data_IF_324402027139
#
_entry.id   IF_324402027139
#
_cell.length_a   1.000
_cell.length_b   1.000
_cell.length_c   1.000
_cell.angle_alpha   90.00
_cell.angle_beta   90.00
_cell.angle_gamma   90.00
#
_symmetry.space_group_name_H-M   'P 1'
#
loop_
_entity.id
_entity.type
_entity.pdbx_description
1 polymer ?
#
# COMPACT_ATOMS: atom_id res chain seq x y z
N UNK A 1 4.47 -30.03 -21.46
CA UNK A 1 4.17 -29.14 -21.12
C UNK A 1 3.71 -29.01 -20.41
N UNK A 2 3.43 -28.79 -20.22
CA UNK A 2 3.26 -28.36 -19.69
C UNK A 2 3.15 -27.52 -19.01
N UNK A 3 3.36 -27.37 -18.76
CA UNK A 3 3.62 -26.75 -18.76
C UNK A 3 3.16 -26.11 -17.54
N UNK A 4 2.79 -25.90 -17.73
CA UNK A 4 2.74 -25.15 -17.11
C UNK A 4 2.31 -25.08 -15.64
N UNK A 5 2.25 -25.04 -15.66
CA UNK A 5 2.30 -24.90 -15.41
C UNK A 5 2.17 -24.41 -13.98
N UNK A 6 2.68 -24.70 -14.10
CA UNK A 6 2.47 -24.50 -13.11
C UNK A 6 2.31 -23.78 -12.79
N UNK A 7 2.72 -22.93 -13.25
CA UNK A 7 2.75 -22.15 -12.53
C UNK A 7 2.63 -21.64 -11.63
N UNK A 8 1.86 -21.66 -12.16
CA UNK A 8 1.34 -21.37 -11.59
C UNK A 8 1.27 -21.25 -10.39
N UNK A 9 1.31 -21.27 -10.87
CA UNK A 9 1.09 -21.00 -9.84
C UNK A 9 1.21 -21.35 -8.88
N UNK A 10 1.88 -21.65 -9.11
CA UNK A 10 2.32 -21.01 -8.06
C UNK A 10 2.31 -20.08 -7.02
N UNK A 11 2.08 -19.63 -7.90
CA UNK A 11 2.19 -18.37 -7.40
C UNK A 11 1.35 -18.29 -6.84
N UNK A 12 1.34 -18.67 -7.59
CA UNK A 12 0.60 -17.96 -6.92
C UNK A 12 0.53 -17.93 -5.43
N UNK A 13 0.68 -19.09 -5.14
CA UNK A 13 -0.22 -18.80 -4.43
C UNK A 13 0.97 -18.50 -3.37
N UNK A 14 1.62 -17.99 -3.91
CA UNK A 14 2.31 -17.88 -2.77
C UNK A 14 2.05 -16.66 -2.33
N UNK A 15 2.26 -16.21 -2.96
CA UNK A 15 2.12 -15.27 -2.11
C UNK A 15 1.02 -14.52 -1.39
N UNK A 16 0.12 -15.09 -1.46
CA UNK A 16 -0.56 -14.73 -0.49
C UNK A 16 0.01 -14.82 0.89
N UNK A 17 0.58 -16.04 1.15
CA UNK A 17 1.15 -15.94 2.29
C UNK A 17 1.93 -15.23 2.59
N UNK A 18 2.79 -14.27 1.63
CA UNK A 18 3.57 -13.67 2.41
C UNK A 18 2.67 -12.54 3.28
N UNK A 19 1.99 -11.91 2.57
CA UNK A 19 1.18 -10.64 3.20
C UNK A 19 0.55 -10.89 4.68
N UNK A 20 0.66 -11.43 4.93
CA UNK A 20 0.15 -11.56 6.67
C UNK A 20 0.87 -11.52 7.59
N UNK A 21 0.36 -10.70 8.55
CA UNK A 21 1.74 -10.64 9.71
C UNK A 21 2.21 -9.37 9.58
N UNK A 22 1.77 -8.69 8.80
CA UNK A 22 2.82 -7.59 8.33
C UNK A 22 3.72 -7.05 7.56
N UNK A 23 3.54 -8.09 6.27
CA UNK A 23 4.93 -8.11 5.60
C UNK A 23 4.68 -6.27 5.43
N UNK A 24 5.34 -6.02 4.28
CA UNK A 24 5.79 -4.78 3.93
C UNK A 24 5.20 -5.19 2.32
N UNK A 25 5.12 -3.78 1.55
CA UNK A 25 3.84 -3.90 0.39
C UNK A 25 5.26 -3.75 -0.61
N UNK A 26 6.44 -2.67 -0.36
CA UNK A 26 7.74 -2.25 -0.91
C UNK A 26 8.78 -2.26 -0.57
N UNK A 27 10.33 -2.17 -0.93
CA UNK A 27 11.02 -1.18 -0.65
C UNK A 27 11.91 -0.93 -1.13
N UNK A 28 12.69 0.50 -0.73
CA UNK A 28 13.11 1.32 -1.43
C UNK A 28 14.78 1.95 -1.26
N UNK A 29 15.35 1.50 -2.00
CA UNK A 29 17.27 1.96 -1.71
C UNK A 29 17.17 3.34 -1.49
N UNK A 30 16.67 4.05 -1.62
CA UNK A 30 16.61 5.70 -1.80
C UNK A 30 15.53 6.57 -0.92
N UNK A 31 16.10 7.53 -0.45
CA UNK A 31 15.26 8.11 1.16
C UNK A 31 14.00 8.76 0.18
N UNK A 32 12.74 8.06 0.73
CA UNK A 32 11.61 8.62 0.31
C UNK A 32 11.34 10.38 0.55
N UNK A 33 10.91 10.74 -0.43
CA UNK A 33 10.61 12.25 -0.38
C UNK A 33 9.57 12.64 0.49
N UNK A 34 9.35 13.84 1.09
CA UNK A 34 8.58 14.40 1.89
C UNK A 34 6.69 13.99 1.24
N UNK A 35 5.99 13.76 2.43
CA UNK A 35 4.62 13.48 1.69
C UNK A 35 4.55 15.10 1.01
N UNK A 36 3.26 15.12 0.53
CA UNK A 36 2.57 15.87 -0.27
C UNK A 36 1.40 16.27 0.23
N UNK A 37 1.62 17.63 0.42
CA UNK A 37 -0.16 17.83 0.79
C UNK A 37 -0.78 18.00 0.29
N UNK A 38 -2.54 17.52 0.85
CA UNK A 38 -2.98 17.16 -0.49
C UNK A 38 -4.62 18.19 -0.71
N UNK A 39 -5.04 18.75 -1.12
CA UNK A 39 -6.33 19.40 -0.59
C UNK A 39 -7.14 18.16 -0.59
N UNK A 40 -8.10 17.90 0.42
CA UNK A 40 -8.83 16.82 0.04
C UNK A 40 -10.22 17.02 -0.53
N UNK A 41 -10.85 17.84 -0.78
CA UNK A 41 -11.76 18.74 -1.18
C UNK A 41 -13.13 17.94 -0.32
N UNK A 42 -14.08 17.92 -0.97
CA UNK A 42 -15.69 17.53 0.07
C UNK A 42 -15.55 16.17 -0.42
N UNK A 43 -16.14 15.55 0.95
CA UNK A 43 -16.16 13.88 0.80
C UNK A 43 -17.43 13.93 0.10
N UNK A 44 -17.71 13.02 -1.11
CA UNK A 44 -18.45 12.72 -1.90
C UNK A 44 -20.19 12.16 -1.08
N UNK A 45 -19.73 11.85 -0.33
CA UNK A 45 -21.02 12.02 0.63
C UNK A 45 -20.94 11.51 2.36
N UNK A 46 -21.97 11.00 3.18
CA UNK A 46 -21.62 10.89 4.30
C UNK A 46 -20.87 9.52 4.25
N UNK A 47 -20.22 8.86 5.39
CA UNK A 47 -19.51 8.01 5.57
C UNK A 47 -18.41 7.51 5.07
N UNK A 48 -18.14 8.66 3.65
CA UNK A 48 -16.45 8.33 3.28
C UNK A 48 -15.40 8.42 4.10
N UNK A 49 -14.54 7.91 4.23
CA UNK A 49 -13.10 8.48 4.95
C UNK A 49 -11.98 8.61 3.91
N UNK A 50 -11.12 9.57 4.22
CA UNK A 50 -9.72 9.99 3.50
C UNK A 50 -9.14 9.22 3.73
N UNK A 51 -8.58 8.82 2.26
CA UNK A 51 -7.11 7.37 2.22
C UNK A 51 -6.11 8.64 1.82
N UNK A 52 -4.87 8.69 2.90
CA UNK A 52 -3.72 9.40 2.05
C UNK A 52 -3.14 9.76 1.16
N UNK A 53 -2.86 9.57 0.21
CA UNK A 53 -1.56 9.27 -0.20
C UNK A 53 -0.34 9.20 -0.09
N UNK A 54 0.55 8.30 -1.24
CA UNK A 54 1.49 8.09 -0.45
C UNK A 54 2.79 7.92 -1.52
N UNK A 55 3.95 7.67 -1.20
CA UNK A 55 5.21 7.46 -2.22
C UNK A 55 5.28 6.07 -2.84
N UNK A 56 4.89 5.61 -4.17
CA UNK A 56 4.86 4.34 -4.66
C UNK A 56 6.39 4.45 -4.77
N UNK A 57 7.05 3.14 -5.23
CA UNK A 57 8.20 3.04 -5.38
C UNK A 57 8.51 1.93 -6.56
N UNK A 58 8.72 2.18 -7.73
CA UNK A 58 8.93 1.11 -9.08
C UNK A 58 10.18 1.61 -9.77
N UNK A 59 10.58 0.48 -10.49
CA UNK A 59 11.81 0.88 -11.11
C UNK A 59 12.51 1.48 -10.27
N UNK A 60 13.06 1.95 -9.41
CA UNK A 60 14.17 2.84 -8.91
C UNK A 60 13.79 4.20 -8.81
N UNK A 61 12.43 4.40 -8.62
CA UNK A 61 11.96 5.99 -9.06
C UNK A 61 10.47 5.80 -8.10
N UNK A 62 10.76 6.86 -7.38
CA UNK A 62 9.47 7.28 -6.66
C UNK A 62 8.23 7.79 -7.42
N UNK A 63 6.69 7.70 -7.32
CA UNK A 63 5.81 8.33 -7.81
C UNK A 63 4.73 8.53 -6.87
N UNK A 64 3.88 9.38 -7.07
CA UNK A 64 3.40 10.16 -5.69
C UNK A 64 1.99 9.36 -6.22
N UNK A 65 1.30 8.52 -5.09
CA UNK A 65 0.31 7.76 -5.22
C UNK A 65 -1.12 9.00 -4.94
N UNK A 66 -2.03 9.41 -5.38
CA UNK A 66 -2.88 10.63 -4.59
C UNK A 66 -3.48 10.09 -3.67
N UNK A 67 -4.16 10.68 -2.43
CA UNK A 67 -5.10 10.60 -1.46
C UNK A 67 -6.51 10.10 -2.39
N UNK A 68 -7.19 9.70 -1.53
CA UNK A 68 -8.84 9.73 -2.50
C UNK A 68 -9.78 9.27 -0.98
N UNK A 69 -10.91 9.49 -1.31
CA UNK A 69 -12.01 9.18 -0.70
C UNK A 69 -12.58 8.01 -0.74
N UNK A 70 -12.84 7.53 0.58
CA UNK A 70 -13.72 5.45 0.34
C UNK A 70 -14.33 5.24 1.38
N UNK A 71 -15.00 4.39 0.56
CA UNK A 71 -16.10 3.88 1.76
C UNK A 71 -15.75 2.93 2.63
N UNK A 72 -15.47 2.68 4.01
CA UNK A 72 -15.25 1.58 4.91
C UNK A 72 -15.79 0.05 4.13
N UNK A 73 -15.30 -0.81 4.19
CA UNK A 73 -15.56 -2.25 3.83
C UNK A 73 -16.93 -2.41 4.52
N UNK A 74 -16.65 -1.90 6.02
CA UNK A 74 -17.91 -2.33 7.19
C UNK A 74 -17.79 -1.25 7.95
N UNK A 75 -18.77 -1.40 8.68
CA UNK A 75 -19.76 -0.51 9.75
C UNK A 75 -18.10 -0.79 10.66
N UNK A 76 -18.00 0.73 11.43
CA UNK A 76 -16.83 0.66 12.73
C UNK A 76 -15.79 0.38 11.51
N UNK A 77 -15.36 -0.05 10.77
CA UNK A 77 -14.11 -0.04 10.00
C UNK A 77 -13.14 1.74 9.65
N UNK A 78 -12.07 1.09 10.33
CA UNK A 78 -10.81 2.45 10.47
C UNK A 78 -10.11 2.18 10.15
N UNK A 79 -9.53 3.18 8.88
CA UNK A 79 -8.29 3.00 8.01
C UNK A 79 -7.26 3.47 9.01
N UNK A 80 -5.98 2.38 8.41
CA UNK A 80 -5.23 3.01 9.38
C UNK A 80 -3.83 3.23 8.64
N UNK A 81 -3.23 4.55 8.49
CA UNK A 81 -1.98 4.98 7.56
C UNK A 81 -1.11 3.96 7.16
N UNK A 82 -0.62 3.74 6.00
CA UNK A 82 0.52 3.49 5.62
C UNK A 82 1.49 4.30 6.28
N UNK A 83 2.89 3.48 6.55
CA UNK A 83 4.20 3.83 7.05
C UNK A 83 5.20 3.07 6.58
N UNK A 84 6.45 3.69 6.95
CA UNK A 84 8.11 3.84 6.23
C UNK A 84 8.61 2.90 7.27
N UNK A 85 9.11 1.98 7.57
CA UNK A 85 9.98 1.38 7.93
C UNK A 85 11.41 1.33 7.61
N UNK A 86 12.51 2.01 8.55
CA UNK A 86 14.21 2.57 7.93
C UNK A 86 14.42 0.92 8.51
N UNK A 87 15.28 -0.02 7.60
CA UNK A 87 16.08 -1.37 8.33
C UNK A 87 17.71 -0.96 7.22
N UNK A 88 18.58 -1.13 7.70
CA UNK A 88 19.60 -1.73 7.39
C UNK A 88 20.06 -0.78 6.08
N UNK A 89 19.68 0.45 6.16
CA UNK A 89 19.44 1.62 5.25
C UNK A 89 18.78 1.57 3.77
N UNK A 90 17.85 0.50 4.35
CA UNK A 90 16.65 0.41 3.21
C UNK A 90 15.62 0.94 4.10
N UNK A 91 14.62 1.26 3.28
CA UNK A 91 13.43 2.26 3.38
C UNK A 91 11.84 0.72 3.16
N UNK A 92 11.60 0.33 4.03
CA UNK A 92 10.47 -0.40 3.83
C UNK A 92 9.43 0.02 4.24
N UNK A 93 7.89 0.20 2.92
CA UNK A 93 6.64 0.65 3.17
C UNK A 93 5.54 -0.60 3.35
N UNK A 94 4.99 -0.28 4.42
CA UNK A 94 3.75 -0.85 5.36
C UNK A 94 2.74 -0.17 4.63
N UNK A 95 1.52 -0.62 3.32
CA UNK A 95 0.45 -0.21 3.21
C UNK A 95 -0.33 0.14 4.46
N UNK A 96 -0.97 1.19 3.97
CA UNK A 96 -2.27 1.37 4.91
C UNK A 96 -3.24 0.17 4.91
N UNK A 97 -4.22 0.13 5.62
CA UNK A 97 -5.63 -1.01 5.94
C UNK A 97 -6.61 -0.54 6.69
N UNK A 98 -7.47 -1.73 6.58
CA UNK A 98 -8.56 -1.16 7.25
C UNK A 98 -8.60 -1.94 8.60
N UNK A 99 -8.97 -1.72 9.60
CA UNK A 99 -9.43 -2.60 10.64
C UNK A 99 -10.42 -2.60 11.39
#
# INVERSE_FOLDING_TARGET
MKRTLGLAVILGGLGLAGCAGGGYAFYASTTPPPVRVESRGVAPGAGFVWVDGYWGYRGGAYAWVPGRWERPPRARARWVPGRWETRRGRYYYHEGRWR
#
